data_IF_252030117095
#
_entry.id   IF_252030117095
#
_cell.length_a   1.000
_cell.length_b   1.000
_cell.length_c   1.000
_cell.angle_alpha   90.00
_cell.angle_beta   90.00
_cell.angle_gamma   90.00
#
_symmetry.space_group_name_H-M   'P 1'
#
loop_
_entity.id
_entity.type
_entity.pdbx_description
1 polymer ?
#
# COMPACT_ATOMS: atom_id res chain seq x y z
N UNK A 1 6.85 4.99 -3.23
CA UNK A 1 6.15 6.62 -3.61
C UNK A 1 5.08 6.71 -2.55
N UNK A 2 4.74 8.15 -2.25
CA UNK A 2 3.14 8.20 -1.60
C UNK A 2 2.15 7.39 -1.93
N UNK A 3 1.31 6.58 -0.87
CA UNK A 3 0.24 5.86 -1.42
C UNK A 3 -0.88 6.76 -2.07
N UNK A 4 -0.75 7.85 -1.44
CA UNK A 4 -2.09 9.07 -2.27
C UNK A 4 -1.91 9.51 -3.96
N UNK A 5 -0.14 9.79 -4.05
CA UNK A 5 0.11 10.19 -5.56
C UNK A 5 -0.41 9.38 -6.38
N UNK A 6 -0.36 7.77 -5.78
CA UNK A 6 -0.54 7.19 -7.10
C UNK A 6 -1.77 6.71 -7.75
N UNK A 7 -2.16 7.63 -9.28
CA UNK A 7 -4.04 6.72 -9.50
C UNK A 7 -3.70 5.53 -9.84
N UNK A 8 -4.66 4.92 -8.87
CA UNK A 8 -4.78 2.80 -9.15
C UNK A 8 -5.71 2.70 -10.05
N UNK A 9 -5.03 2.21 -11.16
CA UNK A 9 -6.03 1.96 -12.11
C UNK A 9 -6.62 0.29 -11.89
N UNK A 10 -8.37 0.19 -11.93
CA UNK A 10 -8.78 -1.45 -11.79
C UNK A 10 -8.61 -2.06 -13.10
N UNK A 11 -8.51 -3.18 -13.36
CA UNK A 11 -8.21 -4.06 -11.85
C UNK A 11 -6.86 -4.28 -11.95
N UNK A 12 -6.79 -3.74 -9.90
CA UNK A 12 -5.52 -4.03 -8.94
C UNK A 12 -5.64 -5.14 -8.24
N UNK A 13 -4.14 -5.88 -7.92
CA UNK A 13 -4.30 -6.62 -7.18
C UNK A 13 -3.00 -6.12 -5.59
N UNK A 14 -3.99 -5.78 -4.53
CA UNK A 14 -2.80 -5.22 -3.72
C UNK A 14 -2.06 -6.14 -2.79
N UNK A 15 -0.81 -6.17 -2.40
CA UNK A 15 -0.41 -7.38 -1.86
C UNK A 15 0.16 -6.39 -0.68
N UNK A 16 -0.21 -6.97 0.54
CA UNK A 16 0.40 -6.58 1.99
C UNK A 16 1.40 -7.65 2.39
N UNK A 17 2.69 -6.94 2.91
CA UNK A 17 3.76 -7.86 3.67
C UNK A 17 3.17 -8.17 4.91
N UNK A 18 3.94 -9.20 5.24
CA UNK A 18 3.68 -9.65 7.03
C UNK A 18 4.50 -8.50 8.02
N UNK A 19 4.01 -8.33 8.96
CA UNK A 19 4.44 -7.35 9.85
C UNK A 19 6.19 -7.81 10.30
N UNK A 20 6.36 -9.18 10.53
CA UNK A 20 8.12 -9.66 11.00
C UNK A 20 9.00 -9.52 9.74
N UNK A 21 8.49 -9.38 8.62
CA UNK A 21 9.44 -9.96 7.17
C UNK A 21 8.89 -9.29 6.17
N UNK A 22 7.78 -8.26 5.83
CA UNK A 22 7.63 -7.74 5.07
C UNK A 22 6.76 -8.30 4.09
N UNK A 23 7.14 -7.71 2.49
CA UNK A 23 7.14 -8.36 1.22
C UNK A 23 8.38 -9.15 0.89
N UNK A 24 8.59 -10.11 0.34
CA UNK A 24 9.59 -10.90 -0.46
C UNK A 24 10.15 -10.18 -1.52
N UNK A 25 11.12 -10.13 -1.53
CA UNK A 25 12.18 -9.23 -2.38
C UNK A 25 11.67 -9.68 -4.06
N UNK A 26 11.08 -10.99 -4.15
CA UNK A 26 10.46 -11.58 -5.77
C UNK A 26 8.96 -10.90 -5.80
N UNK A 27 8.39 -10.59 -4.93
CA UNK A 27 7.54 -10.01 -5.06
C UNK A 27 6.94 -8.22 -5.09
N UNK A 28 8.40 -7.45 -5.03
CA UNK A 28 8.80 -6.57 -4.65
C UNK A 28 9.09 -6.17 -6.41
N UNK A 29 10.10 -6.86 -6.80
CA UNK A 29 10.11 -7.28 -8.07
C UNK A 29 9.67 -7.07 -9.48
N UNK A 30 8.43 -8.21 -8.92
CA UNK A 30 7.08 -8.52 -9.47
C UNK A 30 6.05 -6.87 -9.70
N UNK A 31 6.24 -6.22 -8.64
CA UNK A 31 5.36 -5.40 -8.59
C UNK A 31 5.17 -4.18 -9.39
N UNK A 32 3.81 -3.99 -10.17
CA UNK A 32 4.31 -2.82 -11.40
C UNK A 32 4.46 -0.97 -10.43
N UNK A 33 3.81 -1.30 -9.19
CA UNK A 33 3.60 -0.20 -8.22
C UNK A 33 4.51 -0.07 -6.64
N UNK A 34 5.29 0.43 -6.01
CA UNK A 34 5.64 0.24 -4.50
C UNK A 34 4.95 1.58 -3.77
N UNK A 35 4.19 1.73 -3.04
CA UNK A 35 3.87 2.70 -2.48
C UNK A 35 4.25 2.50 -0.34
N UNK A 36 4.02 3.49 -0.26
CA UNK A 36 4.31 3.65 1.96
C UNK A 36 3.21 4.61 1.92
N UNK A 37 2.71 4.09 3.46
CA UNK A 37 2.17 5.11 3.96
C UNK A 37 3.09 5.55 4.76
N UNK A 38 3.47 6.94 4.62
CA UNK A 38 4.25 7.85 5.77
C UNK A 38 4.08 7.30 6.93
N UNK A 39 5.23 7.40 7.89
CA UNK A 39 4.88 7.07 9.59
C UNK A 39 5.57 8.24 9.67
N UNK A 40 5.06 8.63 11.22
CA UNK A 40 5.25 9.79 11.57
C UNK A 40 6.08 9.12 13.21
N UNK A 41 7.18 9.71 13.58
CA UNK A 41 8.31 9.85 14.31
C UNK A 41 9.24 8.05 13.64
N UNK A 42 9.48 7.77 14.90
CA UNK A 42 10.64 6.53 15.30
C UNK A 42 9.77 5.36 14.57
N UNK A 43 8.32 5.19 14.08
CA UNK A 43 7.40 4.05 13.60
C UNK A 43 7.94 3.38 12.86
N UNK A 44 8.51 2.08 12.13
CA UNK A 44 8.65 1.86 11.33
C UNK A 44 7.47 1.19 10.40
N UNK A 45 6.81 1.05 11.07
CA UNK A 45 5.66 0.28 10.28
C UNK A 45 4.04 -0.02 11.19
N UNK A 46 3.38 0.12 10.94
CA UNK A 46 1.87 -0.33 11.18
C UNK A 46 1.14 -1.96 11.05
N UNK A 47 0.24 -2.33 11.74
CA UNK A 47 -0.40 -3.25 12.03
C UNK A 47 -0.82 -3.82 10.30
N UNK A 48 -0.46 -4.79 9.33
CA UNK A 48 -0.65 -5.02 8.34
C UNK A 48 -2.23 -4.78 7.93
N UNK A 49 -3.29 -5.45 8.57
CA UNK A 49 -4.91 -4.97 8.11
C UNK A 49 -5.02 -3.49 8.97
N UNK A 50 -4.40 -2.80 9.75
CA UNK A 50 -4.40 -1.45 9.45
C UNK A 50 -3.60 -0.57 7.99
N UNK A 51 -3.01 -1.08 7.84
CA UNK A 51 -2.45 -0.58 6.45
C UNK A 51 -2.83 -0.72 5.57
N UNK A 52 -3.62 -2.18 5.40
CA UNK A 52 -5.08 -2.54 4.23
C UNK A 52 -6.28 -1.80 4.28
N UNK A 53 -6.46 -1.55 5.20
CA UNK A 53 -7.66 -0.85 5.33
C UNK A 53 -8.03 0.81 4.77
N UNK A 54 -6.22 1.49 5.26
CA UNK A 54 -6.29 2.98 4.49
C UNK A 54 -5.71 2.32 2.89
N UNK A 55 -5.00 1.52 2.75
CA UNK A 55 -4.57 1.87 0.79
C UNK A 55 -6.21 1.23 0.52
N UNK A 56 -6.93 0.57 1.11
CA UNK A 56 -8.44 0.13 0.19
C UNK A 56 -9.40 1.19 0.23
N UNK A 57 -9.37 2.09 1.49
CA UNK A 57 -9.92 3.22 1.60
C UNK A 57 -9.54 4.30 0.13
N UNK A 58 -8.16 4.18 0.51
CA UNK A 58 -7.81 5.57 -0.96
C UNK A 58 -8.11 5.00 -1.85
N UNK A 59 -7.78 4.01 -2.43
CA UNK A 59 -8.17 3.31 -3.67
C UNK A 59 -9.53 3.30 -4.22
N UNK A 60 -10.75 2.92 -2.97
CA UNK A 60 -11.79 3.49 -3.39
C UNK A 60 -12.39 4.84 -3.70
N UNK A 61 -11.56 5.63 -2.45
CA UNK A 61 -11.98 7.25 -2.65
C UNK A 61 -11.89 7.81 -4.13
N UNK A 62 -10.52 7.20 -4.66
CA UNK A 62 -10.18 7.53 -6.17
C UNK A 62 -11.05 7.53 -6.73
N UNK A 63 -11.70 6.04 -7.05
CA UNK A 63 -12.61 5.43 -7.67
C UNK A 63 -14.05 6.39 -8.08
N UNK A 64 -14.27 6.52 -6.72
CA UNK A 64 -16.11 7.29 -6.86
C UNK A 64 -15.17 8.52 -7.31
N UNK A 65 -14.18 9.23 -7.25
CA UNK A 65 -13.87 10.68 -7.84
C UNK A 65 -13.29 11.25 -9.32
N UNK A 66 -13.55 9.97 -9.86
CA UNK A 66 -13.34 9.71 -11.28
C UNK A 66 -14.45 9.31 -12.13
#
# INVERSE_FOLDING_TARGET
MDYKALHYRFPIVLVIGNEKRGLSEHLIEAAYFIVRIPMCGNCDSINAAVAAGVLLFEMSSQKTSG
#
